data_IF_324080939701
#
_entry.id   IF_324080939701
#
_cell.length_a   1.000
_cell.length_b   1.000
_cell.length_c   1.000
_cell.angle_alpha   90.00
_cell.angle_beta   90.00
_cell.angle_gamma   90.00
#
_symmetry.space_group_name_H-M   'P 1'
#
loop_
_entity.id
_entity.type
_entity.pdbx_description
1 polymer ?
#
# COMPACT_ATOMS: atom_id res chain seq x y z
N UNK A 1 0.29 0.25 -23.58
CA UNK A 1 -1.10 0.83 -23.35
C UNK A 1 -1.22 0.26 -21.42
N UNK A 2 -0.70 -1.08 -21.36
CA UNK A 2 -0.36 -1.54 -20.24
C UNK A 2 0.43 -0.72 -18.85
N UNK A 3 1.61 -0.45 -19.69
CA UNK A 3 2.15 0.39 -18.22
C UNK A 3 1.86 2.02 -18.09
N UNK A 4 0.87 2.81 -19.15
CA UNK A 4 0.48 4.07 -19.19
C UNK A 4 -0.54 3.53 -17.74
N UNK A 5 -1.09 2.65 -17.96
CA UNK A 5 -2.26 2.73 -16.50
C UNK A 5 -1.52 2.39 -15.46
N UNK A 6 -0.47 1.64 -15.11
CA UNK A 6 0.39 1.26 -13.94
C UNK A 6 0.52 3.14 -13.31
N UNK A 7 1.12 3.94 -14.20
CA UNK A 7 1.76 5.25 -13.80
C UNK A 7 0.67 6.41 -13.54
N UNK A 8 -0.54 6.23 -14.59
CA UNK A 8 -1.90 7.13 -14.27
C UNK A 8 -2.20 6.74 -12.87
N UNK A 9 -2.21 5.17 -12.06
CA UNK A 9 -3.05 4.92 -10.89
C UNK A 9 -1.90 5.38 -9.93
N UNK A 10 -0.06 5.18 -10.45
CA UNK A 10 0.52 5.76 -9.00
C UNK A 10 0.49 6.97 -9.00
N UNK A 11 0.19 8.01 -9.97
CA UNK A 11 0.13 9.11 -10.33
C UNK A 11 -1.17 9.94 -9.66
N UNK A 12 -2.41 9.40 -9.82
CA UNK A 12 -3.29 9.45 -9.09
C UNK A 12 -3.65 9.54 -7.62
N UNK A 13 -2.95 8.05 -7.21
CA UNK A 13 -3.06 7.48 -6.02
C UNK A 13 -2.20 8.76 -5.26
N UNK A 14 -1.35 8.81 -5.35
CA UNK A 14 -0.04 9.95 -5.10
C UNK A 14 -0.64 11.09 -5.31
N UNK A 15 -1.40 11.71 -6.28
CA UNK A 15 -2.23 13.09 -5.77
C UNK A 15 -3.43 13.26 -4.81
N UNK A 16 -3.72 11.97 -4.86
CA UNK A 16 -5.15 11.83 -3.74
C UNK A 16 -4.23 11.78 -2.39
N UNK A 17 -2.87 11.27 -1.92
CA UNK A 17 -2.17 11.12 -0.95
C UNK A 17 -1.92 12.27 -0.66
N UNK A 18 -1.35 13.04 -1.64
CA UNK A 18 -0.23 14.57 -1.23
C UNK A 18 -1.43 15.20 -1.22
N UNK A 19 -2.69 15.52 -1.77
CA UNK A 19 -3.87 16.45 -1.31
C UNK A 19 -4.30 16.03 -0.21
N UNK A 20 -3.87 15.16 0.99
CA UNK A 20 -4.48 15.61 2.02
C UNK A 20 -3.25 15.87 3.26
N UNK A 21 -3.76 16.68 3.81
CA UNK A 21 -2.82 17.09 4.66
C UNK A 21 -2.29 16.94 5.94
N UNK A 22 -1.00 16.39 5.37
CA UNK A 22 -0.23 15.19 6.16
C UNK A 22 0.45 16.28 7.03
N UNK A 23 0.55 17.90 7.15
CA UNK A 23 0.92 18.83 8.05
C UNK A 23 0.74 18.69 9.36
N UNK A 24 1.04 17.76 10.26
CA UNK A 24 1.61 18.62 11.29
C UNK A 24 1.95 19.89 11.37
N UNK A 25 1.15 21.34 12.02
CA UNK A 25 1.86 21.99 11.28
C UNK A 25 3.45 22.68 11.90
N UNK A 26 4.13 22.93 11.56
CA UNK A 26 5.05 23.25 11.64
C UNK A 26 5.16 25.02 12.03
N UNK A 27 5.49 25.26 13.47
CA UNK A 27 4.85 26.66 13.71
C UNK A 27 5.03 27.87 12.58
N UNK A 28 4.06 28.55 12.06
CA UNK A 28 4.28 29.89 12.18
C UNK A 28 3.65 30.19 10.15
N UNK A 29 1.90 30.36 10.34
CA UNK A 29 1.58 31.75 10.12
C UNK A 29 0.12 31.29 9.42
N UNK A 30 -0.58 32.34 10.10
CA UNK A 30 -2.09 32.21 9.74
C UNK A 30 -2.81 32.85 8.52
N UNK A 31 -3.48 31.90 8.48
CA UNK A 31 -5.06 32.49 7.46
C UNK A 31 -6.21 31.31 8.34
N UNK A 32 -7.38 32.40 8.43
CA UNK A 32 -8.59 32.56 8.80
C UNK A 32 -9.45 30.90 8.51
N UNK A 33 -9.59 29.84 9.13
CA UNK A 33 -10.13 29.39 8.46
C UNK A 33 -10.78 28.62 9.91
N UNK A 34 -11.78 28.01 10.45
CA UNK A 34 -11.89 27.39 11.75
C UNK A 34 -11.26 26.09 11.67
N UNK A 35 -9.63 25.87 12.57
CA UNK A 35 -9.22 24.81 12.60
C UNK A 35 -9.91 23.39 12.97
N UNK A 36 -10.38 22.82 12.44
CA UNK A 36 -10.40 21.17 12.93
C UNK A 36 -9.80 20.95 14.63
N UNK A 37 -10.35 20.60 15.42
CA UNK A 37 -9.72 20.07 16.18
C UNK A 37 -8.67 18.56 16.15
N UNK A 38 -7.73 18.25 16.75
CA UNK A 38 -6.30 17.09 16.48
C UNK A 38 -7.57 15.93 16.35
N UNK A 39 -8.62 16.11 17.52
CA UNK A 39 -9.46 14.66 17.27
C UNK A 39 -10.27 14.80 15.62
N UNK A 40 -10.46 15.60 15.55
CA UNK A 40 -11.64 15.77 14.33
C UNK A 40 -10.39 15.33 12.98
N UNK A 41 -9.24 15.54 12.92
CA UNK A 41 -8.25 15.40 11.78
C UNK A 41 -7.77 13.81 12.16
N UNK A 42 -7.87 13.23 13.07
CA UNK A 42 -7.65 12.16 13.37
C UNK A 42 -8.74 10.96 13.07
N UNK A 43 -9.67 11.41 13.05
CA UNK A 43 -10.96 10.90 13.16
C UNK A 43 -11.65 10.91 11.43
N UNK A 44 -11.21 11.84 10.95
CA UNK A 44 -11.07 12.13 9.56
C UNK A 44 -10.08 11.58 8.72
N UNK A 45 -8.87 11.10 9.19
CA UNK A 45 -7.53 10.27 9.02
C UNK A 45 -8.22 9.07 8.97
N UNK A 46 -8.58 8.37 9.77
CA UNK A 46 -8.93 7.21 9.80
C UNK A 46 -9.97 6.86 8.96
N UNK A 47 -11.15 7.81 8.65
CA UNK A 47 -11.97 7.28 7.92
C UNK A 47 -11.69 7.38 5.91
N UNK A 48 -10.51 8.18 6.01
CA UNK A 48 -10.06 7.66 4.46
C UNK A 48 -9.27 6.57 4.21
N UNK A 49 -8.47 6.26 5.47
CA UNK A 49 -8.03 4.60 5.59
C UNK A 49 -8.78 4.02 5.52
N UNK A 50 -9.68 3.73 6.06
CA UNK A 50 -11.38 2.75 5.69
C UNK A 50 -11.81 3.10 4.30
N UNK A 51 -11.91 3.95 4.05
CA UNK A 51 -12.10 4.24 2.46
C UNK A 51 -11.64 3.35 1.00
N UNK A 52 -10.09 3.93 1.49
CA UNK A 52 -9.23 3.56 0.61
C UNK A 52 -8.65 1.84 1.09
N UNK A 53 -8.87 1.29 2.00
CA UNK A 53 -8.67 -0.20 2.48
C UNK A 53 -10.26 -0.95 1.53
N UNK A 54 -11.28 0.32 1.59
CA UNK A 54 -12.47 -0.83 1.18
C UNK A 54 -12.67 -0.96 -0.53
N UNK A 55 -12.33 0.55 -0.95
CA UNK A 55 -11.60 0.73 -2.36
C UNK A 55 -11.10 -0.37 -2.79
N UNK A 56 -9.91 -0.60 -1.85
CA UNK A 56 -8.64 -2.12 -2.45
C UNK A 56 -9.22 -3.17 -2.11
N UNK A 57 -10.27 -3.17 -1.40
CA UNK A 57 -11.20 -4.80 -1.08
C UNK A 57 -12.21 -5.26 -2.24
N UNK A 58 -12.54 -4.08 -2.52
CA UNK A 58 -13.93 -4.32 -3.92
C UNK A 58 -12.30 -4.66 -5.49
N UNK A 59 -11.64 -4.04 -5.39
CA UNK A 59 -10.68 -4.52 -6.47
C UNK A 59 -10.36 -5.77 -6.18
N UNK A 60 -9.53 -5.75 -5.27
CA UNK A 60 -9.56 -7.39 -4.84
C UNK A 60 -10.44 -8.04 -5.04
N UNK A 61 -11.12 -8.45 -4.58
CA UNK A 61 -12.42 -9.40 -4.88
C UNK A 61 -12.75 -9.67 -6.26
N UNK A 62 -12.94 -8.54 -7.09
CA UNK A 62 -13.81 -8.48 -8.04
C UNK A 62 -12.53 -9.00 -9.12
N UNK A 63 -11.22 -8.69 -9.20
CA UNK A 63 -9.91 -9.08 -9.83
C UNK A 63 -9.47 -10.49 -8.84
N UNK A 64 -9.55 -11.36 -7.80
CA UNK A 64 -9.71 -12.48 -7.87
C UNK A 64 -10.45 -13.06 -8.82
N UNK A 65 -11.82 -13.03 -8.68
CA UNK A 65 -12.94 -13.59 -9.00
C UNK A 65 -12.38 -14.52 -10.85
N UNK A 66 -12.37 -12.62 -11.49
CA UNK A 66 -11.58 -13.06 -13.00
C UNK A 66 -10.40 -13.82 -13.14
N UNK A 67 -9.41 -14.18 -12.19
CA UNK A 67 -8.33 -14.74 -12.23
C UNK A 67 -8.85 -16.17 -11.78
N UNK A 68 -9.57 -15.89 -10.92
CA UNK A 68 -9.58 -17.42 -10.81
C UNK A 68 -10.40 -18.55 -11.44
N UNK A 69 -11.11 -17.88 -12.43
CA UNK A 69 -12.49 -18.28 -13.06
C UNK A 69 -12.15 -19.67 -13.70
N UNK A 70 -11.06 -19.75 -13.99
CA UNK A 70 -10.74 -21.32 -15.07
C UNK A 70 -9.51 -21.91 -14.55
N UNK A 71 -9.36 -21.62 -12.76
CA UNK A 71 -8.46 -22.52 -12.05
C UNK A 71 -9.11 -23.19 -11.30
N UNK A 72 -8.58 -24.90 -11.42
CA UNK A 72 -9.11 -25.63 -10.03
C UNK A 72 -9.37 -24.87 -8.88
N UNK A 73 -10.44 -25.61 -7.88
CA UNK A 73 -10.46 -25.23 -6.80
C UNK A 73 -9.33 -24.98 -5.59
N UNK A 74 -8.85 -24.06 -4.87
CA UNK A 74 -7.48 -24.01 -3.78
C UNK A 74 -8.76 -25.03 -2.72
N UNK A 75 -8.28 -25.55 -1.98
CA UNK A 75 -8.89 -26.08 -0.85
C UNK A 75 -7.92 -25.31 0.08
N UNK A 76 -6.99 -25.89 0.23
CA UNK A 76 -5.96 -25.40 1.23
C UNK A 76 -5.41 -23.97 1.54
N UNK A 77 -5.63 -23.14 2.55
CA UNK A 77 -5.09 -21.93 2.73
C UNK A 77 -3.64 -21.70 2.49
N UNK A 78 -2.95 -22.87 2.40
CA UNK A 78 -1.52 -22.24 1.94
C UNK A 78 -1.69 -21.97 0.24
N UNK A 79 -2.33 -22.82 -0.43
CA UNK A 79 -2.11 -22.90 -1.89
C UNK A 79 -3.00 -21.41 -2.19
N UNK A 80 -4.02 -20.94 -1.83
CA UNK A 80 -4.63 -20.04 -2.10
C UNK A 80 -3.76 -18.42 -1.40
N UNK A 81 -3.11 -19.01 -0.46
CA UNK A 81 -1.46 -17.97 -0.31
C UNK A 81 -0.61 -17.60 -1.32
N UNK A 82 -0.22 -19.11 -1.58
CA UNK A 82 1.26 -19.15 -2.81
C UNK A 82 0.38 -18.45 -4.25
N UNK A 83 -0.95 -19.21 -4.56
CA UNK A 83 -2.21 -18.04 -5.64
C UNK A 83 -0.96 -16.30 -5.65
N UNK A 84 -1.81 -15.92 -4.08
CA UNK A 84 -1.53 -14.66 -3.89
C UNK A 84 -0.46 -14.12 -4.30
N UNK A 85 0.50 -14.70 -3.80
CA UNK A 85 2.18 -14.85 -3.86
C UNK A 85 2.72 -15.07 -5.08
N UNK A 86 1.96 -15.79 -6.15
CA UNK A 86 2.64 -15.26 -7.34
C UNK A 86 1.52 -14.92 -8.40
N UNK A 87 0.76 -15.65 -9.07
CA UNK A 87 -0.07 -15.50 -10.29
C UNK A 87 -0.89 -13.90 -9.66
N UNK A 88 -1.67 -13.24 -8.47
CA UNK A 88 -2.00 -12.41 -8.03
C UNK A 88 -1.44 -11.19 -8.62
N UNK A 89 -0.27 -11.33 -7.25
CA UNK A 89 1.08 -10.43 -7.35
C UNK A 89 1.45 -9.67 -8.78
N UNK A 90 1.95 -10.89 -9.49
CA UNK A 90 2.17 -10.36 -10.67
C UNK A 90 1.14 -10.15 -11.50
N UNK A 91 0.08 -10.49 -11.69
CA UNK A 91 -0.81 -9.63 -12.70
C UNK A 91 -0.97 -8.31 -12.26
N UNK A 92 -1.35 -8.05 -11.04
CA UNK A 92 -0.82 -6.61 -10.65
C UNK A 92 0.21 -5.39 -10.99
N UNK A 93 1.55 -5.98 -10.07
CA UNK A 93 2.72 -5.35 -9.56
C UNK A 93 3.97 -6.04 -10.38
N UNK A 94 3.45 -6.71 -11.31
CA UNK A 94 4.11 -7.48 -12.72
C UNK A 94 5.34 -8.32 -11.88
N UNK A 95 5.68 -8.26 -11.08
CA UNK A 95 6.68 -9.05 -9.80
C UNK A 95 5.74 -10.44 -9.13
N UNK A 96 6.82 -11.37 -8.54
CA UNK A 96 6.18 -12.33 -7.61
C UNK A 96 7.01 -11.84 -5.84
N UNK A 97 6.17 -12.33 -5.09
CA UNK A 97 6.62 -11.79 -3.88
C UNK A 97 8.18 -12.85 -3.51
N UNK A 98 8.75 -11.88 -3.06
CA UNK A 98 10.02 -13.16 -2.81
C UNK A 98 10.33 -13.66 -1.84
N UNK A 99 9.63 -13.44 -0.47
CA UNK A 99 9.80 -14.19 0.85
C UNK A 99 8.27 -14.60 1.34
N UNK A 100 8.22 -15.79 1.35
CA UNK A 100 6.63 -16.41 2.27
C UNK A 100 7.42 -16.88 3.29
N UNK A 101 6.88 -16.83 4.27
CA UNK A 101 6.70 -17.36 5.72
C UNK A 101 5.63 -17.58 6.41
N UNK A 102 5.29 -19.07 7.24
CA UNK A 102 4.15 -19.06 7.44
C UNK A 102 4.83 -20.08 9.25
N UNK A 103 3.96 -19.99 9.95
CA UNK A 103 3.76 -20.46 11.39
C UNK A 103 3.05 -21.49 11.34
N UNK A 104 2.51 -22.20 10.06
CA UNK A 104 1.33 -23.45 10.10
C UNK A 104 -0.04 -22.94 10.82
N UNK A 105 -0.04 -22.33 11.37
CA UNK A 105 -1.16 -22.07 12.89
C UNK A 105 -1.67 -20.65 11.67
N UNK A 106 -2.12 -20.83 10.68
CA UNK A 106 -2.71 -19.45 10.31
C UNK A 106 -2.12 -17.83 9.99
N UNK A 107 -0.92 -17.66 10.81
CA UNK A 107 -0.36 -16.74 10.10
C UNK A 107 0.93 -16.89 9.25
N UNK A 108 0.68 -15.69 8.10
CA UNK A 108 1.98 -15.63 7.30
C UNK A 108 2.37 -14.50 7.38
N UNK A 109 3.71 -14.59 6.77
CA UNK A 109 4.13 -13.06 6.50
C UNK A 109 4.89 -12.93 5.03
N UNK A 110 4.32 -11.89 4.03
CA UNK A 110 4.65 -11.96 2.80
C UNK A 110 5.28 -10.84 3.37
N UNK A 111 6.73 -10.64 2.00
CA UNK A 111 7.67 -9.63 2.15
C UNK A 111 8.22 -9.61 0.06
N UNK A 112 8.24 -7.74 0.12
CA UNK A 112 7.78 -7.83 -1.48
C UNK A 112 9.42 -6.62 -1.03
N UNK A 113 10.89 -7.29 -1.17
CA UNK A 113 11.82 -6.19 -1.60
C UNK A 113 11.95 -4.59 -2.27
N UNK A 114 11.61 -5.11 -3.29
CA UNK A 114 11.42 -3.88 -4.31
C UNK A 114 10.19 -3.71 -4.59
N UNK A 115 9.42 -3.07 -3.53
CA UNK A 115 7.87 -2.59 -3.83
C UNK A 115 7.49 -1.72 -4.78
N UNK A 116 7.74 -2.25 -6.04
CA UNK A 116 7.42 -0.50 -7.19
C UNK A 116 6.50 0.50 -7.17
N UNK A 117 5.60 -0.04 -6.39
CA UNK A 117 4.58 1.50 -5.55
C UNK A 117 5.04 2.23 -5.05
N UNK A 118 6.01 2.11 -4.14
CA UNK A 118 6.60 2.74 -3.15
C UNK A 118 8.14 3.52 -3.89
N UNK A 119 8.31 2.86 -5.05
CA UNK A 119 9.05 3.89 -6.03
C UNK A 119 8.80 5.67 -6.33
N UNK A 120 9.66 6.17 -5.47
CA UNK A 120 9.30 7.91 -5.68
C UNK A 120 8.71 8.36 -4.25
N UNK A 121 8.59 7.16 -3.73
CA UNK A 121 7.91 8.06 -2.17
C UNK A 121 9.18 8.85 -1.44
N UNK A 122 9.29 9.90 -1.40
CA UNK A 122 10.31 10.77 -0.44
C UNK A 122 9.93 11.97 0.06
N UNK A 123 9.76 12.02 1.58
CA UNK A 123 9.68 13.38 2.29
C UNK A 123 10.67 13.97 2.82
N UNK A 124 10.76 15.40 3.45
CA UNK A 124 11.65 15.81 4.34
C UNK A 124 12.70 14.62 5.09
N UNK A 125 12.09 14.07 5.97
CA UNK A 125 12.04 12.83 7.13
C UNK A 125 11.88 11.39 7.04
N UNK A 126 12.93 10.55 7.35
CA UNK A 126 12.65 9.64 7.22
C UNK A 126 11.16 8.94 7.71
N UNK A 127 10.83 9.27 9.02
CA UNK A 127 9.64 9.61 9.68
C UNK A 127 8.31 9.39 8.88
N UNK A 128 8.30 10.78 8.22
CA UNK A 128 7.44 11.29 7.32
C UNK A 128 7.19 10.11 6.14
N UNK A 129 8.37 9.89 5.71
CA UNK A 129 8.58 9.10 4.32
C UNK A 129 7.52 7.66 4.83
N UNK A 130 8.14 7.47 6.05
CA UNK A 130 7.37 5.85 6.50
C UNK A 130 6.26 5.94 6.68
N UNK A 131 5.35 7.36 6.72
CA UNK A 131 4.10 6.93 7.28
C UNK A 131 3.37 7.50 6.11
N UNK A 132 3.83 7.91 4.92
CA UNK A 132 3.54 7.99 3.72
C UNK A 132 3.50 6.59 2.84
N UNK A 133 4.63 5.96 2.92
CA UNK A 133 4.44 4.61 2.57
C UNK A 133 3.55 3.82 3.09
N UNK A 134 3.28 3.73 4.45
CA UNK A 134 2.14 2.99 5.25
C UNK A 134 0.83 3.22 4.76
N UNK A 135 0.59 4.41 3.92
CA UNK A 135 -1.17 4.80 4.24
C UNK A 135 -0.88 4.51 2.28
N UNK A 136 -0.05 4.90 1.61
CA UNK A 136 0.50 4.03 -0.16
C UNK A 136 -0.20 2.64 0.12
N UNK A 137 0.30 1.57 1.16
CA UNK A 137 0.53 -0.01 1.18
C UNK A 137 -1.13 0.25 2.00
N UNK A 138 -2.19 1.14 2.59
CA UNK A 138 -3.31 0.35 3.21
C UNK A 138 -4.75 0.26 1.13
N UNK A 139 -4.24 0.62 0.32
CA UNK A 139 -4.77 0.33 -0.81
C UNK A 139 -4.73 -1.51 -1.33
N UNK A 140 -3.34 -1.82 -1.23
CA UNK A 140 -2.47 -3.04 -1.45
C UNK A 140 -3.36 -3.97 -0.42
N UNK A 141 -3.16 -3.61 0.99
CA UNK A 141 -3.70 -4.53 1.85
C UNK A 141 -5.29 -4.98 1.63
N UNK A 142 -6.33 -4.10 1.42
CA UNK A 142 -7.11 -4.05 1.06
C UNK A 142 -7.67 -4.87 -0.38
N UNK A 143 -6.60 -4.69 -1.07
CA UNK A 143 -6.72 -5.89 -2.27
C UNK A 143 -6.48 -7.04 -2.42
N UNK A 144 -5.50 -7.24 -1.08
CA UNK A 144 -5.30 -8.53 -0.61
C UNK A 144 -6.33 -9.02 0.33
N UNK A 145 -7.02 -8.66 1.42
CA UNK A 145 -8.00 -8.71 2.21
C UNK A 145 -8.93 -9.18 1.30
N UNK A 146 -9.75 -8.80 -0.15
CA UNK A 146 -10.61 -8.55 -0.83
C UNK A 146 -10.18 -10.09 -1.71
N UNK A 147 -9.06 -10.07 -1.98
CA UNK A 147 -8.77 -11.41 -2.96
C UNK A 147 -8.66 -12.55 -1.74
N UNK A 148 -8.59 -12.32 -1.35
CA UNK A 148 -8.40 -13.77 0.31
C UNK A 148 -10.24 -14.28 0.48
N UNK A 149 -10.72 -12.90 0.75
CA UNK A 149 -12.17 -13.41 1.07
C UNK A 149 -12.89 -13.75 0.72
N UNK A 150 -12.67 -13.39 -1.19
CA UNK A 150 -13.16 -14.28 -2.49
C UNK A 150 -12.50 -15.47 -2.55
N UNK A 151 -11.49 -15.96 -2.13
CA UNK A 151 -11.60 -17.46 -1.96
C UNK A 151 -11.70 -17.71 -0.89
N UNK A 152 -12.54 -17.61 0.04
CA UNK A 152 -13.26 -18.36 0.96
C UNK A 152 -12.13 -17.97 1.81
N UNK A 153 -10.88 -17.28 2.43
CA UNK A 153 -10.41 -17.08 3.75
C UNK A 153 -10.66 -15.68 4.01
N UNK A 154 -11.13 -16.31 5.46
CA UNK A 154 -11.25 -14.65 6.22
C UNK A 154 -9.85 -14.05 7.09
N UNK A 155 -8.82 -13.12 6.39
CA UNK A 155 -7.68 -12.68 7.08
C UNK A 155 -7.91 -11.38 6.96
N UNK A 156 -7.02 -10.79 8.01
CA UNK A 156 -6.73 -9.35 8.69
C UNK A 156 -4.90 -9.35 8.10
N UNK A 157 -5.08 -8.07 6.74
CA UNK A 157 -4.19 -7.93 6.47
C UNK A 157 -2.96 -6.66 7.26
N UNK A 158 -2.27 -6.64 7.84
CA UNK A 158 -1.57 -5.93 7.84
C UNK A 158 -0.05 -5.28 7.31
N UNK A 159 0.37 -3.86 6.72
CA UNK A 159 1.23 -3.70 5.95
C UNK A 159 2.01 -3.31 7.30
N UNK A 160 3.66 -3.48 7.40
CA UNK A 160 4.87 -2.79 7.59
C UNK A 160 5.97 -2.44 7.06
N UNK A 161 6.90 -1.08 7.01
CA UNK A 161 7.96 -0.47 6.47
C UNK A 161 9.24 -0.84 7.08
N UNK A 162 9.68 -2.02 6.76
CA UNK A 162 10.68 -2.62 8.12
C UNK A 162 12.36 -1.64 7.40
N UNK A 163 12.32 -0.81 6.63
CA UNK A 163 13.51 0.10 5.96
C UNK A 163 12.88 0.87 4.89
N UNK A 164 13.31 2.07 5.42
CA UNK A 164 12.69 3.32 4.56
C UNK A 164 13.98 3.46 3.45
N UNK A 165 15.01 2.93 3.91
CA UNK A 165 16.63 3.52 2.91
C UNK A 165 16.53 2.26 1.81
N UNK A 166 15.87 1.19 1.89
CA UNK A 166 15.62 0.38 0.70
C UNK A 166 14.46 0.57 0.15
N UNK A 167 13.89 1.41 0.24
CA UNK A 167 12.84 2.01 -0.80
C UNK A 167 13.47 2.63 -2.09
N UNK A 168 12.94 1.87 -2.93
CA UNK A 168 13.51 2.45 -4.52
C UNK A 168 13.33 4.25 -5.02
N UNK A 169 14.19 4.77 -3.95
CA UNK A 169 14.01 6.18 -3.91
C UNK A 169 15.44 7.21 -4.33
N UNK A 170 15.25 8.23 -5.56
CA UNK A 170 16.93 8.85 -5.77
C UNK A 170 17.31 9.48 -4.27
N UNK A 171 18.24 9.29 -3.63
CA UNK A 171 18.92 9.90 -2.81
C UNK A 171 19.64 11.21 -3.13
N UNK A 172 18.53 12.20 -3.09
CA UNK A 172 19.33 13.27 -3.89
C UNK A 172 20.26 14.04 -2.58
N UNK A 173 21.35 14.15 -2.58
CA UNK A 173 22.18 14.72 -1.34
C UNK A 173 22.31 15.85 -1.64
N UNK A 174 22.13 16.75 -1.02
CA UNK A 174 22.80 18.63 -1.46
C UNK A 174 23.96 18.21 -1.34
N UNK A 175 24.19 18.66 -3.04
CA UNK A 175 25.90 19.12 -3.14
C UNK A 175 26.34 20.29 -2.48
N UNK A 176 26.99 20.50 -1.30
CA UNK A 176 27.66 21.68 -0.96
C UNK A 176 29.22 21.64 -1.35
N UNK A 177 28.77 22.24 -2.49
CA UNK A 177 29.89 23.08 -3.15
C UNK A 177 30.62 23.71 -1.78
N UNK A 178 31.66 23.42 -2.09
CA UNK A 178 33.25 23.30 -0.91
C UNK A 178 33.65 24.48 -1.43
N UNK A 179 34.28 25.69 -1.25
CA UNK A 179 34.63 26.87 -1.87
C UNK A 179 36.24 26.92 -2.00
#
# INVERSE_FOLDING_TARGET
MKEVADCCFQQLYGEVLQRYPWQTKDSGEAITASNPSADEEAVHREAIIMKLEAMGYDVGCRFAERVTRDRPRMLEPLDVIKFVCKDFWISIFKKQIDKLQTNHRGVFVVQDFNFRWLAGISAATEQETREMALLFLVFPCGVIRGALANLGLTAIVNADVTDVRSLPGCTCRKWRGGA
#
